data_IF_503397355670
#
_entry.id   IF_503397355670
#
_cell.length_a   1.000
_cell.length_b   1.000
_cell.length_c   1.000
_cell.angle_alpha   90.00
_cell.angle_beta   90.00
_cell.angle_gamma   90.00
#
_symmetry.space_group_name_H-M   'P 1'
#
loop_
_entity.id
_entity.type
_entity.pdbx_description
1 polymer ?
#
# COMPACT_ATOMS: atom_id res chain seq x y z
N UNK A 1 8.95 -42.62 -32.83
CA UNK A 1 9.73 -42.34 -31.31
C UNK A 1 9.79 -40.90 -31.36
N UNK A 2 9.01 -39.86 -30.39
CA UNK A 2 9.41 -39.00 -30.25
C UNK A 2 10.43 -38.70 -29.45
N UNK A 3 11.51 -38.51 -29.46
CA UNK A 3 12.61 -37.87 -28.79
C UNK A 3 12.58 -36.69 -27.95
N UNK A 4 11.98 -36.72 -26.67
CA UNK A 4 12.23 -35.71 -25.26
C UNK A 4 13.49 -35.02 -25.21
N UNK A 5 13.66 -33.80 -26.02
CA UNK A 5 14.69 -33.23 -25.55
C UNK A 5 14.79 -32.61 -24.53
N UNK A 6 15.19 -33.55 -23.13
CA UNK A 6 15.08 -32.72 -21.87
C UNK A 6 16.38 -31.34 -22.44
N UNK A 7 15.92 -30.26 -22.58
CA UNK A 7 16.70 -29.08 -22.16
C UNK A 7 17.49 -28.97 -20.53
N UNK A 8 17.92 -29.34 -20.15
CA UNK A 8 19.08 -29.03 -18.89
C UNK A 8 19.39 -27.12 -18.74
N UNK A 9 18.68 -26.64 -18.43
CA UNK A 9 18.73 -25.11 -18.59
C UNK A 9 19.81 -25.24 -17.01
N UNK A 10 20.66 -25.09 -17.18
CA UNK A 10 21.71 -24.85 -16.16
C UNK A 10 21.57 -23.63 -14.99
N UNK A 11 21.16 -24.23 -13.77
CA UNK A 11 20.92 -22.52 -12.87
C UNK A 11 21.80 -21.53 -13.46
N UNK A 12 20.94 -20.78 -13.21
CA UNK A 12 21.38 -19.63 -13.61
C UNK A 12 22.28 -18.62 -12.70
N UNK A 13 23.73 -19.63 -12.72
CA UNK A 13 24.86 -19.32 -11.03
C UNK A 13 25.13 -17.79 -10.98
N UNK A 14 25.31 -16.99 -11.98
CA UNK A 14 25.85 -15.89 -12.17
C UNK A 14 25.04 -15.03 -11.72
N UNK A 15 23.95 -15.08 -12.10
CA UNK A 15 22.72 -14.40 -11.64
C UNK A 15 22.29 -14.47 -10.52
N UNK A 16 22.49 -16.03 -9.85
CA UNK A 16 22.38 -16.47 -8.33
C UNK A 16 23.33 -15.27 -7.67
N UNK A 17 24.48 -15.32 -8.03
CA UNK A 17 25.57 -14.54 -6.81
C UNK A 17 25.29 -13.07 -7.00
N UNK A 18 25.24 -12.49 -8.35
CA UNK A 18 24.83 -11.30 -8.43
C UNK A 18 23.41 -10.65 -7.68
N UNK A 19 22.71 -11.18 -7.37
CA UNK A 19 21.57 -11.20 -6.78
C UNK A 19 21.94 -11.08 -5.48
N UNK A 20 22.30 -12.30 -4.77
CA UNK A 20 22.44 -12.41 -3.45
C UNK A 20 23.31 -11.18 -2.78
N UNK A 21 24.30 -10.90 -3.28
CA UNK A 21 25.54 -9.67 -3.09
C UNK A 21 24.10 -7.95 -3.37
N UNK A 22 23.66 -7.78 -4.45
CA UNK A 22 22.54 -7.01 -4.05
C UNK A 22 21.77 -6.91 -2.71
N UNK A 23 21.19 -8.24 -2.52
CA UNK A 23 20.16 -8.73 -1.28
C UNK A 23 20.82 -8.02 -0.41
N UNK A 24 22.18 -8.34 0.07
CA UNK A 24 22.84 -8.27 1.02
C UNK A 24 22.83 -6.70 1.36
N UNK A 25 23.12 -5.84 0.37
CA UNK A 25 23.44 -4.16 0.34
C UNK A 25 21.90 -3.36 0.33
N UNK A 26 21.59 -4.16 -0.19
CA UNK A 26 19.66 -3.52 -0.34
C UNK A 26 19.32 -2.96 1.28
N UNK A 27 19.03 -1.69 1.26
CA UNK A 27 18.36 -0.96 2.51
C UNK A 27 16.92 -1.51 2.48
N UNK A 28 16.30 -1.50 3.60
CA UNK A 28 15.02 -1.61 4.21
C UNK A 28 14.33 -0.32 2.91
N UNK A 29 13.41 -0.57 2.81
CA UNK A 29 12.84 0.47 1.82
C UNK A 29 11.44 0.94 2.73
N UNK A 30 11.79 2.22 3.18
CA UNK A 30 10.90 2.17 4.18
C UNK A 30 9.51 3.21 3.68
N UNK A 31 8.62 3.12 3.73
CA UNK A 31 6.63 3.51 3.83
C UNK A 31 7.05 5.41 3.90
N UNK A 32 7.30 5.67 2.85
CA UNK A 32 7.68 7.27 2.62
C UNK A 32 6.10 7.98 2.37
N UNK A 33 5.05 7.73 1.51
CA UNK A 33 4.15 8.07 0.32
C UNK A 33 2.61 7.69 1.54
N UNK A 34 2.00 8.41 1.56
CA UNK A 34 0.96 8.43 1.93
C UNK A 34 -0.06 7.91 1.13
N UNK A 35 -0.80 6.37 1.39
CA UNK A 35 -1.87 6.51 1.20
C UNK A 35 -3.10 6.96 1.78
N UNK A 36 -4.38 5.66 1.30
CA UNK A 36 -5.66 6.05 1.87
C UNK A 36 -6.05 5.55 3.40
N UNK A 37 -5.37 6.07 4.48
CA UNK A 37 -5.56 5.05 5.67
C UNK A 37 -3.80 4.39 6.46
N UNK A 38 -3.18 4.40 5.00
CA UNK A 38 -2.04 3.60 5.70
C UNK A 38 -0.65 4.41 4.55
N UNK A 39 0.82 4.05 4.95
CA UNK A 39 1.82 4.26 4.24
C UNK A 39 2.64 3.31 3.56
N UNK A 40 2.95 3.23 2.49
CA UNK A 40 3.79 2.68 1.24
C UNK A 40 5.33 3.34 1.03
N UNK A 41 5.70 1.96 0.49
CA UNK A 41 6.80 2.72 -0.65
C UNK A 41 6.31 2.15 -1.66
N UNK A 42 6.42 3.49 -2.66
CA UNK A 42 5.76 3.86 -3.72
C UNK A 42 6.95 3.31 -5.14
N UNK A 43 6.28 3.03 -6.39
CA UNK A 43 7.44 2.33 -7.00
C UNK A 43 8.66 3.36 -7.73
N UNK A 44 8.36 4.82 -7.93
CA UNK A 44 9.33 5.94 -7.83
C UNK A 44 10.50 5.27 -6.39
N UNK A 45 9.92 5.74 -5.59
CA UNK A 45 10.95 5.40 -4.25
C UNK A 45 12.01 3.79 -4.69
N UNK A 46 11.22 3.25 -4.68
CA UNK A 46 11.69 1.61 -4.45
C UNK A 46 13.03 1.82 -6.37
N UNK A 47 12.51 2.06 -7.02
CA UNK A 47 13.35 1.85 -8.41
C UNK A 47 14.44 2.95 -7.87
N UNK A 48 14.24 4.27 -7.76
CA UNK A 48 15.46 5.13 -7.46
C UNK A 48 16.71 4.49 -5.82
N UNK A 49 15.77 3.25 -4.97
CA UNK A 49 16.61 3.01 -4.49
C UNK A 49 17.22 1.75 -4.78
N UNK A 50 17.08 0.84 -5.89
CA UNK A 50 17.53 -0.23 -6.17
C UNK A 50 18.65 -0.13 -7.52
N UNK A 51 17.86 0.70 -8.54
CA UNK A 51 19.08 1.42 -9.68
C UNK A 51 20.14 1.37 -9.35
N UNK A 52 20.89 2.13 -8.67
CA UNK A 52 22.52 2.27 -8.45
C UNK A 52 22.70 1.03 -7.86
N UNK A 53 22.13 -0.08 -6.91
CA UNK A 53 22.41 -1.57 -6.45
C UNK A 53 22.40 -2.13 -7.72
N UNK A 54 21.39 -2.34 -8.40
CA UNK A 54 21.41 -3.33 -9.50
C UNK A 54 22.71 -2.90 -10.46
N UNK A 55 22.97 -1.65 -10.71
CA UNK A 55 23.88 -1.64 -12.06
C UNK A 55 25.42 -1.58 -11.50
N UNK A 56 25.85 -1.68 -9.95
CA UNK A 56 26.51 -2.18 -9.29
C UNK A 56 27.29 -3.54 -9.37
N UNK A 57 25.95 -4.96 -9.51
CA UNK A 57 25.94 -5.71 -9.67
C UNK A 57 25.41 -6.10 -11.01
N UNK A 58 25.76 -5.35 -11.73
CA UNK A 58 25.37 -5.99 -13.18
C UNK A 58 24.08 -6.39 -13.39
N UNK A 59 22.71 -6.21 -12.72
CA UNK A 59 21.85 -6.27 -12.18
C UNK A 59 20.86 -5.40 -13.38
N UNK A 60 19.87 -5.89 -14.20
CA UNK A 60 18.94 -5.22 -14.90
C UNK A 60 17.62 -5.58 -14.57
N UNK A 61 16.55 -5.39 -15.09
CA UNK A 61 15.31 -5.93 -14.73
C UNK A 61 14.20 -5.08 -16.30
N UNK A 62 13.11 -5.41 -16.64
CA UNK A 62 12.23 -5.45 -17.28
C UNK A 62 10.82 -5.89 -16.71
N UNK A 63 9.84 -4.90 -17.06
CA UNK A 63 8.56 -5.28 -16.64
C UNK A 63 7.48 -5.20 -18.26
N UNK A 64 7.07 -6.14 -18.57
CA UNK A 64 6.65 -6.45 -19.74
C UNK A 64 5.04 -7.08 -19.46
N UNK A 65 3.79 -6.39 -20.07
CA UNK A 65 2.30 -6.10 -19.93
C UNK A 65 2.07 -7.22 -21.50
N UNK A 66 1.59 -8.64 -21.11
CA UNK A 66 0.91 -8.79 -22.45
C UNK A 66 -0.70 -9.36 -21.77
N UNK A 67 -1.39 -8.65 -22.80
CA UNK A 67 -2.86 -9.08 -22.25
C UNK A 67 -3.09 -8.66 -20.73
N UNK A 68 -3.70 -9.59 -19.92
CA UNK A 68 -4.18 -9.27 -18.66
C UNK A 68 -2.41 -10.23 -17.83
N UNK A 69 -1.61 -10.25 -18.53
CA UNK A 69 -0.45 -10.72 -17.50
C UNK A 69 0.56 -9.76 -17.55
N UNK A 70 1.29 -9.60 -16.29
CA UNK A 70 2.50 -8.75 -16.16
C UNK A 70 3.30 -9.66 -16.06
N UNK A 71 4.85 -9.67 -17.16
CA UNK A 71 5.90 -10.44 -16.43
C UNK A 71 7.17 -9.72 -16.33
N UNK A 72 7.71 -10.04 -15.29
CA UNK A 72 9.26 -9.08 -14.65
C UNK A 72 10.30 -9.95 -14.60
N UNK A 73 11.18 -9.19 -15.62
CA UNK A 73 12.31 -9.83 -15.74
C UNK A 73 13.59 -9.47 -14.89
N UNK A 74 13.98 -10.17 -14.53
CA UNK A 74 15.36 -9.93 -13.34
C UNK A 74 16.62 -10.67 -14.91
N UNK A 75 18.06 -9.69 -14.77
CA UNK A 75 18.68 -10.49 -16.07
C UNK A 75 20.32 -9.82 -15.18
N UNK A 76 21.49 -10.43 -15.91
CA UNK A 76 22.50 -10.16 -15.52
C UNK A 76 23.13 -9.74 -16.75
N UNK A 77 23.60 -8.67 -17.01
CA UNK A 77 24.21 -8.38 -18.02
C UNK A 77 25.41 -9.10 -18.96
N UNK A 78 26.31 -9.43 -18.18
CA UNK A 78 27.57 -9.91 -18.28
C UNK A 78 26.93 -11.39 -19.11
N UNK A 79 26.28 -11.99 -18.16
CA UNK A 79 26.34 -13.48 -18.41
C UNK A 79 24.94 -13.98 -19.47
N UNK A 80 23.98 -13.03 -19.37
CA UNK A 80 22.62 -12.68 -20.43
C UNK A 80 21.72 -13.86 -19.34
N UNK A 81 21.88 -14.84 -18.20
CA UNK A 81 20.97 -15.40 -17.43
C UNK A 81 19.65 -14.55 -17.45
N UNK A 82 18.58 -15.16 -17.07
CA UNK A 82 17.54 -14.29 -16.57
C UNK A 82 16.70 -15.26 -15.08
N UNK A 83 15.96 -14.43 -14.60
CA UNK A 83 14.98 -15.20 -14.23
C UNK A 83 13.47 -13.95 -14.41
N UNK A 84 12.76 -14.65 -13.93
CA UNK A 84 11.02 -14.51 -15.07
C UNK A 84 10.46 -14.74 -13.72
N UNK A 85 9.11 -13.74 -13.29
CA UNK A 85 7.60 -14.00 -12.44
C UNK A 85 6.52 -13.40 -13.41
N UNK A 86 5.85 -14.33 -13.49
CA UNK A 86 4.39 -13.68 -14.10
C UNK A 86 3.43 -13.57 -13.17
N UNK A 87 2.50 -12.52 -13.37
CA UNK A 87 0.98 -12.58 -12.28
C UNK A 87 0.07 -11.97 -14.08
N UNK A 88 -0.90 -12.27 -13.04
CA UNK A 88 -1.95 -11.67 -13.43
C UNK A 88 -2.71 -10.63 -13.17
N UNK A 89 -2.98 -9.41 -13.56
CA UNK A 89 -3.52 -8.76 -13.61
C UNK A 89 -5.12 -8.68 -13.65
N UNK A 90 -5.66 -8.53 -12.72
CA UNK A 90 -7.19 -8.11 -12.14
C UNK A 90 -7.14 -7.31 -11.93
N UNK A 91 -7.98 -6.51 -13.21
CA UNK A 91 -8.53 -5.14 -12.83
C UNK A 91 -9.92 -4.95 -11.73
N UNK A 92 -9.37 -3.99 -10.58
CA UNK A 92 -10.73 -3.93 -9.96
C UNK A 92 -10.84 -2.51 -9.90
N UNK A 93 -12.43 -2.38 -9.95
CA UNK A 93 -13.15 -0.98 -10.06
C UNK A 93 -12.67 -0.37 -8.95
N UNK A 94 -12.56 0.61 -9.10
CA UNK A 94 -12.32 1.56 -7.76
C UNK A 94 -13.09 2.43 -7.73
N UNK A 95 -13.73 3.02 -6.42
CA UNK A 95 -14.84 4.12 -6.27
C UNK A 95 -14.79 5.39 -6.66
N UNK A 96 -14.51 6.34 -7.46
CA UNK A 96 -14.42 7.62 -7.81
C UNK A 96 -13.59 7.47 -8.95
N UNK A 97 -12.61 6.38 -9.42
CA UNK A 97 -12.10 6.02 -10.84
C UNK A 97 -12.99 5.82 -11.62
N UNK A 98 -13.12 5.87 -13.08
CA UNK A 98 -13.01 5.44 -14.05
C UNK A 98 -12.52 4.14 -14.61
N UNK A 99 -12.91 3.42 -15.31
CA UNK A 99 -11.98 1.49 -15.82
C UNK A 99 -10.50 2.45 -15.71
N UNK A 100 -10.08 3.21 -16.83
CA UNK A 100 -8.85 3.13 -17.09
C UNK A 100 -8.13 3.92 -16.23
N UNK A 101 -8.25 4.81 -15.66
CA UNK A 101 -7.90 5.02 -13.94
C UNK A 101 -7.56 3.91 -13.18
N UNK A 102 -8.64 3.38 -12.61
CA UNK A 102 -8.61 1.98 -12.00
C UNK A 102 -7.59 0.96 -12.69
N UNK A 103 -7.26 0.87 -13.92
CA UNK A 103 -6.16 -0.31 -14.41
C UNK A 103 -5.12 0.18 -14.41
N UNK A 104 -5.04 1.75 -14.64
CA UNK A 104 -3.20 2.25 -13.98
C UNK A 104 -3.55 2.21 -12.98
N UNK A 105 -4.08 2.02 -11.41
CA UNK A 105 -3.77 2.39 -10.16
C UNK A 105 -3.28 0.93 -9.85
N UNK A 106 -4.03 -0.47 -10.56
CA UNK A 106 -4.11 -1.61 -10.50
C UNK A 106 -2.50 -2.26 -10.83
N UNK A 107 -2.20 -1.25 -12.59
CA UNK A 107 -1.18 -1.91 -12.63
C UNK A 107 -0.14 -1.39 -12.07
N UNK A 108 -0.06 -0.26 -11.44
CA UNK A 108 1.42 0.15 -11.05
C UNK A 108 1.17 -0.35 -9.75
N UNK A 109 0.32 -0.55 -8.78
CA UNK A 109 0.42 -1.89 -7.66
C UNK A 109 0.80 -3.07 -8.13
N UNK A 110 0.63 -3.74 -9.04
CA UNK A 110 0.94 -5.30 -9.29
C UNK A 110 2.73 -4.95 -9.67
N UNK A 111 2.96 -3.83 -10.85
CA UNK A 111 4.64 -3.59 -10.87
C UNK A 111 5.42 -3.58 -9.79
N UNK A 112 4.80 -2.71 -8.45
CA UNK A 112 5.53 -2.71 -7.57
C UNK A 112 6.21 -4.28 -6.62
N UNK A 113 4.69 -4.63 -6.52
CA UNK A 113 4.64 -6.14 -5.41
C UNK A 113 5.78 -6.83 -6.16
N UNK A 114 4.83 -7.53 -7.72
CA UNK A 114 5.91 -8.23 -8.76
C UNK A 114 7.45 -7.66 -8.91
N UNK A 115 8.06 -6.65 -8.71
CA UNK A 115 9.33 -6.56 -8.51
C UNK A 115 9.94 -6.58 -7.35
N UNK A 116 9.19 -5.92 -6.28
CA UNK A 116 9.78 -6.36 -4.67
C UNK A 116 9.60 -8.49 -4.82
N UNK A 117 8.97 -8.96 -5.19
CA UNK A 117 8.89 -10.38 -5.06
C UNK A 117 10.24 -10.79 -5.14
N UNK A 118 10.52 -10.79 -7.13
CA UNK A 118 11.06 -11.44 -7.84
C UNK A 118 12.70 -10.82 -7.30
N UNK A 119 12.68 -9.51 -6.77
CA UNK A 119 14.08 -9.18 -6.61
C UNK A 119 14.63 -9.86 -4.48
N UNK A 120 13.21 -10.25 -4.14
CA UNK A 120 13.64 -10.87 -2.53
C UNK A 120 13.98 -9.79 -1.64
N UNK A 121 13.37 -8.50 -2.40
CA UNK A 121 13.48 -7.32 -1.12
C UNK A 121 12.48 -7.15 -0.51
N UNK A 122 12.61 -6.05 0.67
CA UNK A 122 11.63 -6.26 2.35
C UNK A 122 11.32 -4.48 1.87
N UNK A 123 9.87 -4.28 1.74
CA UNK A 123 9.82 -2.99 1.56
C UNK A 123 8.89 -2.47 2.64
N UNK A 124 8.79 -3.32 3.16
CA UNK A 124 7.57 -3.13 4.43
C UNK A 124 8.46 -3.53 5.85
N UNK A 125 8.02 -3.04 7.09
CA UNK A 125 7.95 -3.71 8.24
C UNK A 125 6.92 -4.48 8.06
N UNK A 126 6.70 -5.52 8.68
CA UNK A 126 5.97 -6.94 8.79
C UNK A 126 5.11 -6.22 9.97
N UNK A 127 3.97 -5.61 9.83
CA UNK A 127 3.06 -5.27 10.81
C UNK A 127 1.85 -6.30 11.37
N UNK A 128 1.78 -7.31 9.79
CA UNK A 128 0.93 -8.16 10.05
C UNK A 128 0.67 -9.17 11.71
N UNK A 129 1.84 -9.38 12.13
CA UNK A 129 2.08 -10.07 13.53
C UNK A 129 1.35 -8.64 14.47
N UNK A 130 1.03 -7.24 14.02
CA UNK A 130 0.59 -6.47 15.49
C UNK A 130 -1.27 -6.25 14.57
N UNK A 131 -1.63 -7.58 13.94
CA UNK A 131 -2.87 -7.85 13.71
C UNK A 131 -3.82 -7.35 15.32
N UNK A 132 -4.24 -5.84 15.00
CA UNK A 132 -5.53 -5.95 15.87
C UNK A 132 -6.24 -5.57 14.63
N UNK A 133 -7.24 -6.90 14.73
CA UNK A 133 -8.44 -6.52 13.90
C UNK A 133 -8.85 -5.40 13.82
N UNK A 134 -8.48 -4.60 12.89
CA UNK A 134 -9.71 -3.22 12.18
C UNK A 134 -10.94 -3.93 12.34
N UNK A 135 -11.73 -3.84 13.89
CA UNK A 135 -12.98 -3.83 13.44
C UNK A 135 -13.58 -3.78 11.96
N UNK A 136 -13.97 -4.33 11.36
CA UNK A 136 -14.72 -4.43 10.36
C UNK A 136 -16.09 -3.74 10.75
N UNK A 137 -15.32 -2.10 9.80
CA UNK A 137 -17.21 -1.14 10.11
C UNK A 137 -17.81 -1.98 10.10
N UNK A 138 -19.01 -2.14 11.52
CA UNK A 138 -20.03 -3.06 11.37
C UNK A 138 -20.90 -1.73 11.37
N UNK A 139 -21.37 -2.37 10.30
CA UNK A 139 -23.15 -1.75 9.57
C UNK A 139 -23.37 -0.58 10.44
N UNK A 140 -23.18 0.87 10.14
CA UNK A 140 -23.48 1.66 11.60
C UNK A 140 -24.82 1.23 11.11
N UNK A 141 -25.35 1.28 12.48
CA UNK A 141 -26.80 1.20 13.00
C UNK A 141 -27.16 2.40 12.32
N UNK A 142 -28.14 2.87 11.62
CA UNK A 142 -29.02 3.82 11.25
C UNK A 142 -29.31 5.02 12.54
N UNK A 143 -29.23 4.34 13.61
CA UNK A 143 -29.97 5.23 14.50
C UNK A 143 -28.33 5.69 15.53
N UNK A 144 -27.10 5.29 15.70
CA UNK A 144 -26.20 4.87 16.33
C UNK A 144 -25.42 6.47 15.82
N UNK A 145 -25.50 7.02 17.28
CA UNK A 145 -25.65 8.56 17.42
C UNK A 145 -23.82 8.37 17.41
N UNK A 146 -22.80 9.52 16.89
CA UNK A 146 -21.46 9.19 16.79
C UNK A 146 -20.61 10.11 17.69
N UNK A 147 -19.96 9.78 18.28
CA UNK A 147 -19.17 10.04 19.03
C UNK A 147 -18.11 10.94 18.62
N UNK A 148 -18.08 11.91 19.36
CA UNK A 148 -17.12 13.39 18.73
C UNK A 148 -15.90 13.40 19.25
N UNK A 149 -14.30 13.22 18.95
CA UNK A 149 -13.19 13.36 19.22
C UNK A 149 -12.96 14.69 19.36
N UNK A 150 -11.95 14.60 20.21
CA UNK A 150 -11.60 16.18 21.20
C UNK A 150 -11.70 17.50 19.98
N UNK A 151 -11.11 17.30 18.62
CA UNK A 151 -11.05 18.76 17.73
C UNK A 151 -12.47 18.80 17.49
N UNK A 152 -13.06 17.52 16.89
CA UNK A 152 -14.71 17.59 16.61
C UNK A 152 -15.77 18.58 17.61
N UNK A 153 -15.30 18.19 19.37
CA UNK A 153 -15.80 18.56 20.19
C UNK A 153 -15.59 20.50 20.25
N UNK A 154 -14.37 20.41 20.09
CA UNK A 154 -13.88 22.17 19.88
C UNK A 154 -14.56 23.21 19.32
N UNK A 155 -15.05 22.03 18.17
CA UNK A 155 -15.89 23.26 17.54
C UNK A 155 -16.81 23.35 17.40
N UNK A 156 -17.47 21.96 17.85
CA UNK A 156 -18.55 21.80 18.11
C UNK A 156 -19.42 23.15 19.24
N UNK A 157 -18.69 23.41 20.14
CA UNK A 157 -18.38 24.44 21.57
C UNK A 157 -18.33 25.87 20.89
N UNK A 158 -18.12 26.20 19.90
CA UNK A 158 -17.27 27.23 19.08
C UNK A 158 -18.36 27.63 18.76
N UNK A 159 -19.43 26.40 17.60
CA UNK A 159 -20.39 26.69 17.01
C UNK A 159 -21.79 26.93 17.90
N UNK A 160 -22.16 26.32 18.91
CA UNK A 160 -22.81 26.79 20.09
C UNK A 160 -22.64 27.99 20.68
N UNK A 161 -21.45 28.68 20.74
CA UNK A 161 -21.02 30.28 21.18
C UNK A 161 -21.66 31.17 19.92
N UNK A 162 -21.48 30.61 18.98
CA UNK A 162 -21.77 31.52 17.54
C UNK A 162 -23.27 31.55 17.22
N UNK A 163 -24.02 31.00 18.02
CA UNK A 163 -25.41 30.67 18.05
C UNK A 163 -25.78 29.82 16.36
N UNK A 164 -25.04 29.06 15.72
CA UNK A 164 -25.33 28.93 14.91
C UNK A 164 -26.26 27.01 15.07
N UNK A 165 -25.99 26.49 16.25
CA UNK A 165 -26.70 25.42 16.91
C UNK A 165 -26.94 25.56 18.34
N UNK A 166 -27.90 24.84 18.89
CA UNK A 166 -28.68 24.93 20.07
C UNK A 166 -28.05 24.14 21.01
N UNK A 167 -27.45 23.98 22.48
CA UNK A 167 -27.18 22.84 22.93
C UNK A 167 -27.71 21.70 23.35
N UNK A 168 -29.06 21.70 22.78
CA UNK A 168 -30.00 20.72 22.94
C UNK A 168 -30.02 20.33 21.58
N UNK A 169 -29.70 20.32 20.35
CA UNK A 169 -29.64 19.94 19.25
C UNK A 169 -27.91 18.89 19.50
N UNK A 170 -26.86 19.60 19.87
CA UNK A 170 -25.71 18.62 19.82
C UNK A 170 -25.68 17.89 21.17
N UNK A 171 -26.44 17.85 22.37
CA UNK A 171 -26.51 16.86 22.83
C UNK A 171 -27.40 15.58 22.38
N UNK A 172 -28.41 15.80 21.53
CA UNK A 172 -29.45 15.26 20.87
C UNK A 172 -28.95 14.48 19.31
N UNK A 173 -27.69 14.93 18.59
CA UNK A 173 -27.78 14.36 17.53
C UNK A 173 -26.01 13.72 17.98
N UNK A 174 -24.92 14.00 18.96
CA UNK A 174 -24.19 12.95 19.41
C UNK A 174 -23.85 12.36 20.47
N UNK A 175 -23.13 10.93 20.57
CA UNK A 175 -22.85 10.57 21.66
C UNK A 175 -21.63 11.22 22.60
N UNK A 176 -21.85 12.00 22.98
CA UNK A 176 -21.23 12.37 24.11
C UNK A 176 -20.78 12.03 25.51
N UNK A 177 -19.81 12.01 26.31
CA UNK A 177 -19.48 11.63 27.27
C UNK A 177 -19.80 12.53 28.39
N UNK A 178 -19.80 12.14 29.85
CA UNK A 178 -19.97 12.70 30.73
C UNK A 178 -19.77 14.34 30.78
N UNK A 179 -18.39 14.23 31.16
CA UNK A 179 -17.80 15.36 30.98
C UNK A 179 -17.77 16.28 29.92
N UNK A 180 -18.03 15.82 28.80
CA UNK A 180 -18.84 16.50 27.38
C UNK A 180 -20.34 17.48 28.15
N UNK A 181 -21.17 16.40 27.97
CA UNK A 181 -22.13 17.32 28.81
C UNK A 181 -22.13 18.48 29.58
N UNK A 182 -21.62 17.76 31.04
CA UNK A 182 -21.55 19.07 32.31
C UNK A 182 -20.98 20.37 31.51
N UNK A 183 -19.67 20.31 30.55
CA UNK A 183 -18.49 20.97 29.61
C UNK A 183 -19.86 22.19 28.91
N UNK A 184 -21.14 21.60 28.45
CA UNK A 184 -21.74 22.15 27.32
C UNK A 184 -22.96 22.61 28.18
N UNK A 185 -22.88 22.41 29.16
CA UNK A 185 -24.06 22.82 30.34
C UNK A 185 -23.77 23.77 30.92
N UNK A 186 -22.21 23.92 31.28
CA UNK A 186 -21.91 25.16 32.22
C UNK A 186 -21.62 26.03 31.01
N UNK A 187 -21.66 26.48 29.96
CA UNK A 187 -21.82 27.47 28.71
C UNK A 187 -23.11 28.68 28.92
N UNK A 188 -22.37 29.64 29.08
CA UNK A 188 -23.36 30.65 29.32
C UNK A 188 -23.61 31.39 28.28
N UNK A 189 -24.39 30.83 27.12
CA UNK A 189 -24.90 30.74 25.61
C UNK A 189 -26.55 31.06 26.15
#
# INVERSE_FOLDING_TARGET
MTTIETSTTEAPIELMKALALFQYECPIIYKSTNGYGYKYADLPTIIETITPLMKKHGLGFTQLVQGENLTTFVFHAESGQSIESTIKIDPIEMKGMNSLQSYGACLSYFRRYSLICVLGIVSDQDTDAQGQPKKMASKKDPNAKEKLNHKQFIRAMSEIQSGKYTKDFIIKSFDLTEEQILTIDEMNV
#
